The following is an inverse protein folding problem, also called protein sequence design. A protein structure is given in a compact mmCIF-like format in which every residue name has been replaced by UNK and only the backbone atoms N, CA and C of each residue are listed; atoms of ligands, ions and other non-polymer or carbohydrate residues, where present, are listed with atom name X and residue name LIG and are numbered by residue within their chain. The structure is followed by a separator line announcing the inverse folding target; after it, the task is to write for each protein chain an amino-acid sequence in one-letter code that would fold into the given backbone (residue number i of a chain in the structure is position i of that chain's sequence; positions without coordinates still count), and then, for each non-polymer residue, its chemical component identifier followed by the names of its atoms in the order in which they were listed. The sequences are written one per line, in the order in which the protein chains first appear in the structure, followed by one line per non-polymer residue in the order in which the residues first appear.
data_IF_325141215027
#
_entry.id   IF_325141215027
#
_cell.length_a   1.000
_cell.length_b   1.000
_cell.length_c   1.000
_cell.angle_alpha   90.00
_cell.angle_beta   90.00
_cell.angle_gamma   90.00
#
_symmetry.space_group_name_H-M   'P 1'
#
loop_
_entity.id
_entity.type
_entity.pdbx_description
1 polymer ?
#
# COMPACT_ATOMS: atom_id res chain seq x y z
N UNK A 1 38.79 -10.39 1.77
CA UNK A 1 38.04 -10.01 0.05
C UNK A 1 36.27 -9.89 0.94
N UNK A 2 35.83 -8.89 1.11
CA UNK A 2 34.03 -8.64 0.77
C UNK A 2 33.87 -8.18 0.04
N UNK A 3 33.31 -8.93 -1.11
CA UNK A 3 32.80 -8.57 -2.26
C UNK A 3 31.84 -7.43 -2.51
N UNK A 4 31.91 -6.04 -2.70
CA UNK A 4 30.60 -5.47 -2.69
C UNK A 4 29.92 -5.72 -3.52
N UNK A 5 28.71 -5.94 -3.46
CA UNK A 5 27.85 -6.40 -5.21
C UNK A 5 27.21 -4.85 -5.04
N UNK A 6 27.77 -4.55 -5.75
CA UNK A 6 26.94 -2.87 -6.75
C UNK A 6 26.01 -3.39 -7.25
N UNK A 7 24.67 -3.53 -7.28
CA UNK A 7 23.64 -3.66 -8.09
C UNK A 7 23.43 -2.46 -9.10
N UNK A 8 24.35 -2.08 -9.95
CA UNK A 8 23.78 -1.49 -10.77
C UNK A 8 22.51 -1.95 -11.85
N UNK A 9 21.48 -1.48 -11.19
CA UNK A 9 19.90 -1.55 -11.55
C UNK A 9 20.27 -0.52 -12.86
N UNK A 10 20.27 -1.46 -14.34
CA UNK A 10 20.34 -0.67 -15.84
C UNK A 10 18.65 -0.41 -15.69
N UNK A 11 17.88 0.91 -15.67
CA UNK A 11 16.93 1.44 -15.80
C UNK A 11 16.91 1.51 -17.20
N UNK A 12 16.23 0.57 -18.05
CA UNK A 12 15.72 1.21 -19.32
C UNK A 12 14.74 2.44 -19.84
N UNK A 13 15.44 3.52 -19.66
CA UNK A 13 14.91 4.77 -19.80
C UNK A 13 13.98 5.06 -21.66
N UNK A 14 12.87 4.17 -21.93
CA UNK A 14 12.36 4.58 -22.96
C UNK A 14 11.13 6.12 -22.35
N UNK A 15 11.25 7.43 -22.18
CA UNK A 15 10.27 8.41 -22.21
C UNK A 15 11.35 9.25 -20.80
N UNK A 16 11.93 10.84 -21.32
CA UNK A 16 12.67 11.32 -20.82
C UNK A 16 10.80 12.23 -19.86
N UNK A 17 9.95 12.24 -19.67
CA UNK A 17 8.89 12.75 -19.32
C UNK A 17 8.77 12.13 -17.69
N UNK A 18 9.15 10.48 -17.67
CA UNK A 18 8.91 9.87 -16.69
C UNK A 18 10.15 9.99 -15.77
N UNK A 19 10.89 10.75 -15.99
CA UNK A 19 12.37 10.34 -15.31
C UNK A 19 11.93 11.69 -14.45
N UNK A 20 11.54 12.78 -15.16
CA UNK A 20 11.44 13.88 -14.00
C UNK A 20 10.34 13.37 -12.61
N UNK A 21 9.61 13.27 -13.32
CA UNK A 21 8.54 12.38 -12.14
C UNK A 21 8.94 11.58 -11.10
N UNK A 22 9.61 10.41 -11.52
CA UNK A 22 9.85 9.59 -10.81
C UNK A 22 11.32 10.24 -9.74
N UNK A 23 12.09 10.53 -10.34
CA UNK A 23 13.03 11.83 -9.64
C UNK A 23 12.35 12.68 -8.68
N UNK A 24 11.21 13.83 -8.42
CA UNK A 24 10.38 14.11 -7.77
C UNK A 24 9.70 13.13 -6.85
N UNK A 25 9.23 11.89 -6.92
CA UNK A 25 8.63 11.05 -6.43
C UNK A 25 9.49 10.59 -5.49
N UNK A 26 11.00 10.28 -6.09
CA UNK A 26 11.80 9.60 -5.26
C UNK A 26 12.65 10.68 -3.95
N UNK A 27 12.81 11.70 -4.57
CA UNK A 27 13.04 13.14 -3.76
C UNK A 27 12.36 13.61 -2.67
N UNK A 28 11.06 13.74 -2.85
CA UNK A 28 9.81 13.36 -2.00
C UNK A 28 9.98 11.93 -0.98
N UNK A 29 9.73 10.86 -0.99
CA UNK A 29 9.41 9.79 -0.48
C UNK A 29 10.77 9.30 -0.14
N UNK A 30 12.06 10.00 -0.31
CA UNK A 30 13.61 9.86 0.53
C UNK A 30 14.25 8.60 0.17
N UNK A 31 15.30 8.39 -0.23
CA UNK A 31 16.71 7.38 -0.64
C UNK A 31 15.67 5.61 -0.23
N UNK A 32 16.16 5.92 0.74
CA UNK A 32 15.71 4.41 1.92
C UNK A 32 14.15 4.04 1.67
N UNK A 33 13.20 4.89 1.69
CA UNK A 33 12.19 4.58 1.63
C UNK A 33 12.11 3.92 -0.52
N UNK A 34 12.74 4.67 -0.92
CA UNK A 34 12.15 4.60 -2.40
C UNK A 34 13.22 3.33 -3.21
N UNK A 35 14.27 2.66 -2.27
CA UNK A 35 14.91 1.50 -2.56
C UNK A 35 14.18 0.63 -1.84
N UNK A 36 13.50 0.74 -0.62
CA UNK A 36 12.52 -0.23 -0.10
C UNK A 36 11.56 -0.52 -1.43
N UNK A 37 10.77 0.15 -1.90
CA UNK A 37 9.46 0.16 -2.66
C UNK A 37 9.77 -0.27 -4.03
N UNK A 38 11.25 -0.09 -4.52
CA UNK A 38 11.59 -0.73 -5.59
C UNK A 38 11.92 -2.29 -5.19
N UNK A 39 12.31 -2.48 -4.55
CA UNK A 39 12.84 -4.02 -3.97
C UNK A 39 11.61 -4.91 -3.86
N UNK A 40 10.73 -4.09 -2.70
CA UNK A 40 9.09 -4.72 -3.09
C UNK A 40 8.86 -5.25 -4.24
N UNK A 41 8.58 -4.71 -5.59
CA UNK A 41 8.31 -4.46 -6.56
C UNK A 41 9.22 -5.52 -7.41
N UNK A 42 10.88 -5.69 -6.93
CA UNK A 42 11.39 -6.94 -7.89
C UNK A 42 11.09 -8.22 -6.91
N UNK A 43 10.83 -7.99 -5.51
CA UNK A 43 10.32 -9.29 -4.52
C UNK A 43 9.25 -9.73 -5.00
N UNK A 44 8.46 -9.21 -5.89
CA UNK A 44 6.93 -9.33 -6.40
C UNK A 44 7.04 -10.03 -7.84
N UNK A 45 7.55 -9.22 -8.54
CA UNK A 45 8.05 -9.61 -9.82
C UNK A 45 8.39 -10.75 -10.22
N UNK A 46 9.79 -11.11 -9.30
CA UNK A 46 10.29 -12.19 -8.87
C UNK A 46 10.41 -13.35 -8.61
N UNK A 47 10.04 -13.22 -7.66
CA UNK A 47 9.57 -13.49 -6.44
C UNK A 47 8.07 -14.56 -6.17
N UNK A 48 7.29 -13.85 -6.90
CA UNK A 48 5.12 -14.30 -6.86
C UNK A 48 5.49 -13.96 -8.24
N UNK A 49 5.14 -12.95 -8.95
CA UNK A 49 4.52 -13.47 -10.71
C UNK A 49 5.60 -14.77 -11.56
N UNK A 50 6.91 -14.33 -11.36
CA UNK A 50 7.70 -14.93 -12.19
C UNK A 50 7.48 -16.81 -12.20
N UNK A 51 7.48 -17.09 -10.73
CA UNK A 51 7.07 -18.03 -10.25
C UNK A 51 5.78 -18.81 -10.96
N UNK A 52 4.83 -18.13 -10.44
CA UNK A 52 3.11 -18.17 -10.98
C UNK A 52 3.18 -18.55 -12.12
N UNK A 53 3.95 -17.42 -12.84
CA UNK A 53 3.66 -17.22 -14.60
C UNK A 53 4.92 -17.40 -15.34
N UNK A 54 5.64 -18.44 -15.04
CA UNK A 54 7.09 -18.51 -15.51
C UNK A 54 7.09 -17.80 -17.22
N UNK A 55 5.56 -17.98 -17.45
CA UNK A 55 6.42 -17.94 -19.71
C UNK A 55 5.36 -16.82 -20.28
N UNK A 56 5.20 -15.90 -19.41
CA UNK A 56 4.49 -14.68 -19.23
C UNK A 56 5.38 -13.31 -18.69
N UNK A 57 5.43 -12.09 -19.73
CA UNK A 57 6.10 -11.18 -19.99
C UNK A 57 5.49 -10.27 -18.62
N UNK A 58 5.94 -9.53 -17.45
CA UNK A 58 5.84 -8.81 -16.73
C UNK A 58 4.27 -8.72 -16.61
N UNK A 59 4.19 -7.25 -17.60
CA UNK A 59 3.14 -6.67 -17.91
C UNK A 59 1.66 -7.81 -18.33
N UNK A 60 1.89 -9.05 -18.86
CA UNK A 60 1.10 -9.90 -18.84
C UNK A 60 0.60 -10.68 -17.65
N UNK A 61 1.54 -10.92 -17.00
CA UNK A 61 1.70 -11.45 -15.39
C UNK A 61 0.65 -10.66 -14.27
N UNK A 62 1.00 -9.57 -14.65
CA UNK A 62 0.37 -8.55 -13.53
C UNK A 62 -1.57 -8.63 -14.40
N UNK A 63 -1.59 -8.57 -15.39
CA UNK A 63 -2.98 -8.95 -15.91
C UNK A 63 -3.73 -9.38 -15.41
N UNK A 64 -3.06 -11.04 -15.94
CA UNK A 64 -3.25 -12.08 -15.63
C UNK A 64 -3.85 -12.57 -14.36
N UNK A 65 -2.88 -11.94 -13.16
CA UNK A 65 -3.04 -11.79 -11.65
C UNK A 65 -4.52 -11.46 -11.30
N UNK A 66 -4.19 -9.86 -12.28
CA UNK A 66 -5.66 -8.79 -11.43
C UNK A 66 -7.21 -10.06 -12.37
N UNK A 67 -7.17 -10.47 -13.11
CA UNK A 67 -8.00 -10.72 -14.14
C UNK A 67 -8.65 -12.67 -13.33
N UNK A 68 -7.67 -13.19 -12.53
CA UNK A 68 -7.84 -13.96 -11.22
C UNK A 68 -8.37 -13.60 -9.98
N UNK A 69 -7.87 -12.35 -9.88
CA UNK A 69 -8.21 -11.56 -9.15
C UNK A 69 -9.55 -11.42 -8.58
N UNK A 70 -10.01 -10.80 -9.65
CA UNK A 70 -11.40 -10.07 -9.61
C UNK A 70 -12.16 -11.37 -10.01
N UNK A 71 -11.76 -12.67 -11.04
CA UNK A 71 -13.20 -13.67 -10.96
C UNK A 71 -13.09 -14.35 -10.53
N UNK A 72 -11.93 -14.44 -9.38
CA UNK A 72 -12.38 -15.80 -8.35
C UNK A 72 -13.43 -15.26 -6.98
N UNK A 73 -13.83 -13.93 -7.41
CA UNK A 73 -14.57 -13.11 -6.57
C UNK A 73 -14.41 -13.59 -4.76
N UNK A 74 -12.98 -13.61 -4.49
CA UNK A 74 -12.70 -14.23 -3.36
C UNK A 74 -11.28 -13.00 -2.68
N UNK A 75 -10.91 -12.71 -3.21
CA UNK A 75 -9.84 -11.84 -3.01
C UNK A 75 -10.64 -10.27 -2.30
N UNK A 76 -11.20 -10.53 -0.98
CA UNK A 76 -11.10 -9.72 -0.02
C UNK A 76 -9.55 -9.26 0.89
N UNK A 77 -9.77 -8.65 1.58
CA UNK A 77 -8.36 -8.02 2.35
C UNK A 77 -7.34 -9.53 2.97
N UNK A 78 -8.54 -10.77 3.23
CA UNK A 78 -8.00 -11.68 3.72
C UNK A 78 -7.41 -12.32 2.80
N UNK A 79 -7.45 -12.14 1.65
CA UNK A 79 -6.92 -13.43 0.72
C UNK A 79 -5.70 -12.85 -0.38
N UNK A 80 -5.37 -11.86 -0.08
CA UNK A 80 -4.31 -11.16 -1.18
C UNK A 80 -2.76 -12.13 -1.55
N UNK A 81 -2.06 -11.97 -2.35
CA UNK A 81 -1.29 -12.43 -2.56
C UNK A 81 -0.06 -13.00 -1.76
N UNK A 82 0.24 -14.50 -1.30
CA UNK A 82 1.73 -14.14 -0.09
C UNK A 82 2.89 -14.23 -0.83
N UNK A 83 3.52 -13.25 -0.89
CA UNK A 83 5.05 -13.06 -1.07
C UNK A 83 5.78 -11.59 0.06
N UNK A 84 6.94 -12.04 -0.15
CA UNK A 84 7.99 -11.83 0.98
C UNK A 84 7.67 -10.14 1.43
N UNK A 85 7.39 -10.19 2.40
CA UNK A 85 6.67 -8.48 2.72
C UNK A 85 7.90 -8.01 4.21
N UNK A 86 8.99 -8.84 4.29
CA UNK A 86 9.58 -8.76 5.82
C UNK A 86 10.39 -7.39 5.58
N UNK A 87 10.97 -6.80 4.71
CA UNK A 87 11.81 -5.66 4.44
C UNK A 87 10.37 -4.65 3.92
N UNK A 88 9.23 -4.95 3.70
CA UNK A 88 8.75 -3.60 4.29
C UNK A 88 8.15 -3.51 5.52
N UNK A 89 7.46 -4.99 6.26
CA UNK A 89 7.40 -4.65 7.42
C UNK A 89 8.24 -4.20 8.29
N UNK A 90 10.06 -4.63 7.91
CA UNK A 90 10.85 -3.69 8.98
C UNK A 90 11.22 -2.17 8.54
N UNK A 91 10.55 -1.82 7.62
CA UNK A 91 11.06 -0.68 6.83
C UNK A 91 10.34 0.65 7.90
N UNK A 92 10.67 1.74 7.07
CA UNK A 92 9.90 2.64 7.49
C UNK A 92 8.40 3.31 6.75
N UNK A 93 8.97 3.08 5.46
CA UNK A 93 8.25 2.64 4.35
C UNK A 93 6.65 2.53 4.62
N UNK A 94 6.18 1.63 5.60
CA UNK A 94 4.96 1.09 6.40
C UNK A 94 4.76 2.15 7.09
N UNK A 95 5.16 2.74 7.63
CA UNK A 95 5.00 4.49 7.98
C UNK A 95 4.38 5.39 7.10
N UNK A 96 4.94 5.09 6.27
CA UNK A 96 4.89 6.35 5.21
C UNK A 96 3.39 6.28 4.14
N UNK A 97 3.25 5.21 4.51
CA UNK A 97 2.28 4.43 3.74
C UNK A 97 0.87 4.11 4.83
N UNK A 98 1.03 3.70 5.95
CA UNK A 98 -0.29 3.54 6.27
C UNK A 98 -0.04 4.09 8.08
N UNK A 99 -1.06 4.33 8.92
CA UNK A 99 -0.94 4.57 10.41
C UNK A 99 -1.53 3.40 10.68
N UNK A 100 -0.74 3.05 12.08
CA UNK A 100 -1.28 1.67 12.58
C UNK A 100 -1.89 1.67 14.08
N UNK A 101 -2.81 0.56 14.49
CA UNK A 101 -3.59 0.64 15.54
C UNK A 101 -2.27 0.62 16.76
N UNK A 102 -1.59 1.60 17.20
CA UNK A 102 -1.39 1.21 18.51
C UNK A 102 -1.86 0.95 20.15
N UNK A 103 -3.60 1.03 19.98
CA UNK A 103 -4.13 0.94 21.30
C UNK A 103 -5.83 1.06 21.05
N UNK A 104 -6.53 -0.07 21.56
CA UNK A 104 -7.70 -0.51 21.52
C UNK A 104 -8.47 -0.32 22.84
N UNK A 105 -9.57 0.60 22.90
CA UNK A 105 -10.28 0.20 24.37
C UNK A 105 -11.74 0.49 23.86
N UNK A 106 -12.63 0.55 25.27
CA UNK A 106 -13.92 1.04 24.98
C UNK A 106 -13.73 1.66 26.26
N UNK A 107 -14.90 2.71 25.51
CA UNK A 107 -15.38 3.80 26.60
C UNK A 107 -17.05 3.70 26.86
N UNK A 108 -17.34 2.71 28.05
CA UNK A 108 -18.76 2.74 28.06
C UNK A 108 -19.29 3.71 28.86
N UNK A 109 -20.91 4.04 28.64
CA UNK A 109 -21.58 5.60 28.96
C UNK A 109 -22.91 5.40 28.29
N UNK A 110 -23.58 6.59 27.96
CA UNK A 110 -25.00 6.79 27.52
C UNK A 110 -24.55 6.22 25.59
N UNK A 111 -23.28 6.81 25.74
CA UNK A 111 -23.03 6.35 24.16
C UNK A 111 -21.76 5.66 24.04
N UNK A 112 -22.07 3.85 24.14
CA UNK A 112 -20.48 2.70 23.95
C UNK A 112 -19.91 3.32 23.14
N UNK A 113 -18.65 3.37 22.75
CA UNK A 113 -18.21 3.68 21.73
C UNK A 113 -16.98 2.42 21.62
N UNK A 114 -15.79 2.22 20.69
CA UNK A 114 -14.49 1.61 20.84
C UNK A 114 -13.57 2.75 19.90
N UNK A 115 -12.82 2.76 21.02
CA UNK A 115 -11.44 3.92 20.36
C UNK A 115 -10.36 3.24 20.18
N UNK A 116 -9.78 3.81 18.83
CA UNK A 116 -8.63 2.89 18.36
C UNK A 116 -7.93 4.15 18.00
N UNK A 117 -6.67 4.02 19.11
CA UNK A 117 -5.66 5.09 18.61
C UNK A 117 -4.27 4.33 17.45
N UNK A 118 -4.62 5.30 16.83
CA UNK A 118 -3.43 5.02 15.42
C UNK A 118 -1.74 6.10 16.13
N UNK A 119 -0.84 5.15 15.31
CA UNK A 119 0.24 5.79 15.81
C UNK A 119 0.87 5.89 13.97
N UNK A 120 0.85 7.30 14.11
CA UNK A 120 0.75 8.13 12.75
C UNK A 120 2.35 8.91 12.57
N UNK A 121 3.05 8.53 11.74
CA UNK A 121 4.19 9.25 11.31
C UNK A 121 4.06 10.56 10.81
N UNK A 122 4.54 11.70 11.31
CA UNK A 122 4.06 12.76 10.51
C UNK A 122 5.15 13.38 9.60
N UNK A 123 4.88 14.46 9.35
CA UNK A 123 5.84 15.43 7.66
C UNK A 123 7.51 15.45 8.63
N UNK A 124 7.67 15.69 9.98
CA UNK A 124 8.70 16.04 10.42
C UNK A 124 9.46 14.85 10.97
N UNK A 125 9.30 13.36 10.54
CA UNK A 125 9.58 11.99 10.59
C UNK A 125 9.06 11.85 12.69
N UNK A 126 8.44 12.51 13.00
CA UNK A 126 7.83 12.41 14.70
C UNK A 126 6.24 11.41 14.28
N UNK A 127 6.56 10.34 15.75
CA UNK A 127 5.01 9.58 15.70
C UNK A 127 3.67 10.72 16.32
N UNK A 128 3.19 10.61 15.88
CA UNK A 128 2.24 11.27 16.42
C UNK A 128 0.53 10.45 16.92
N UNK A 129 -0.14 10.83 17.50
CA UNK A 129 -1.49 10.37 17.44
C UNK A 129 -2.69 10.28 17.11
N UNK A 130 -3.42 9.62 16.66
CA UNK A 130 -4.58 9.93 16.14
C UNK A 130 -5.85 8.95 16.67
N UNK A 131 -6.62 9.23 16.77
CA UNK A 131 -7.66 8.82 17.50
C UNK A 131 -9.28 8.56 16.69
N UNK A 132 -10.00 7.86 16.45
CA UNK A 132 -10.84 7.21 15.38
C UNK A 132 -12.15 6.42 16.65
N UNK A 133 -13.23 7.28 16.39
CA UNK A 133 -14.29 6.24 17.42
C UNK A 133 -14.97 5.41 16.57
N UNK A 134 -15.33 4.05 16.95
CA UNK A 134 -16.62 3.81 16.48
C UNK A 134 -17.94 3.41 16.99
N UNK A 135 -18.57 3.54 16.92
CA UNK A 135 -19.77 2.83 17.64
C UNK A 135 -19.79 1.59 18.01
N UNK A 136 -19.55 0.80 18.98
CA UNK A 136 -20.01 0.15 20.09
C UNK A 136 -21.18 -0.72 20.69
N UNK A 137 -21.37 -1.75 20.28
CA UNK A 137 -22.27 -2.64 21.05
C UNK A 137 -22.09 -3.50 22.47
N UNK A 138 -22.36 -2.90 23.92
CA UNK A 138 -21.42 -3.34 24.89
C UNK A 138 -21.62 -4.95 25.16
N UNK A 139 -22.66 -5.38 24.49
CA UNK A 139 -23.69 -6.33 24.81
C UNK A 139 -22.66 -7.53 23.42
N UNK A 140 -21.69 -7.19 23.02
CA UNK A 140 -21.07 -7.94 21.84
C UNK A 140 -19.91 -8.73 22.75
N UNK A 141 -18.88 -7.33 23.45
CA UNK A 141 -17.79 -7.74 24.13
C UNK A 141 -17.60 -8.67 25.44
N UNK A 142 -18.87 -8.83 25.79
CA UNK A 142 -18.77 -9.58 27.25
C UNK A 142 -18.49 -11.26 26.62
N UNK A 143 -18.70 -11.41 25.68
CA UNK A 143 -18.06 -12.57 25.18
C UNK A 143 -16.88 -13.07 24.15
N UNK A 144 -16.16 -11.73 23.62
CA UNK A 144 -15.20 -11.78 23.02
C UNK A 144 -13.85 -10.65 22.69
N UNK A 145 -12.82 -11.31 23.50
CA UNK A 145 -11.55 -10.46 23.31
C UNK A 145 -10.89 -10.78 21.81
N UNK A 146 -11.97 -11.49 21.24
CA UNK A 146 -11.07 -11.45 19.25
C UNK A 146 -11.40 -10.64 18.78
N UNK A 147 -12.48 -9.60 19.03
CA UNK A 147 -12.97 -8.40 18.51
C UNK A 147 -12.00 -7.63 18.72
N UNK A 148 -11.56 -7.34 20.00
CA UNK A 148 -10.34 -6.25 20.04
C UNK A 148 -9.31 -6.55 19.23
N UNK A 149 -8.36 -7.62 19.50
CA UNK A 149 -7.24 -8.30 18.94
C UNK A 149 -7.08 -8.16 17.16
N UNK A 150 -8.73 -8.26 16.73
CA UNK A 150 -8.99 -7.92 15.43
C UNK A 150 -8.43 -6.80 15.07
N UNK A 151 -8.79 -5.59 15.85
CA UNK A 151 -8.57 -3.94 15.89
C UNK A 151 -7.29 -3.93 15.80
N UNK A 152 -6.39 -4.38 16.23
CA UNK A 152 -4.77 -4.14 15.61
C UNK A 152 -4.53 -4.22 15.07
N UNK A 153 -4.71 -5.16 13.74
CA UNK A 153 -4.70 -5.96 12.93
C UNK A 153 -4.94 -5.04 11.76
N UNK A 154 -6.01 -3.87 12.20
CA UNK A 154 -6.27 -2.35 11.35
C UNK A 154 -5.18 -1.36 10.88
N UNK A 155 -5.19 -1.00 9.83
CA UNK A 155 -4.62 0.19 9.34
C UNK A 155 -5.10 1.25 9.06
N UNK A 156 -5.12 2.27 8.86
CA UNK A 156 -5.47 3.55 7.91
C UNK A 156 -4.44 4.19 6.71
N UNK A 157 -4.98 4.72 5.89
CA UNK A 157 -3.91 5.76 5.10
C UNK A 157 -2.82 6.69 5.57
N UNK A 158 -2.11 6.76 5.73
CA UNK A 158 -0.78 7.81 6.43
C UNK A 158 -0.94 9.19 5.17
N UNK A 159 -2.13 10.00 5.38
CA UNK A 159 -1.98 11.28 4.16
C UNK A 159 -1.02 12.12 4.56
N UNK A 160 -0.15 12.10 5.96
CA UNK A 160 1.06 13.40 6.24
C UNK A 160 2.12 12.57 5.99
N UNK A 161 2.24 11.47 5.61
CA UNK A 161 3.36 10.52 5.29
C UNK A 161 4.08 10.45 3.81
N UNK A 162 5.30 10.69 3.64
CA UNK A 162 6.24 11.27 2.52
C UNK A 162 5.37 10.08 1.05
N UNK A 163 5.10 8.96 1.25
CA UNK A 163 4.18 8.44 -0.06
C UNK A 163 3.29 8.90 -1.05
N UNK A 164 2.34 9.75 0.23
CA UNK A 164 0.92 9.97 -0.31
C UNK A 164 1.12 11.65 -0.82
N UNK A 165 2.78 12.20 -0.24
CA UNK A 165 2.90 13.78 -0.62
C UNK A 165 3.11 13.25 -1.89
N UNK A 166 4.44 12.47 -2.37
CA UNK A 166 5.23 12.23 -3.62
C UNK A 166 4.07 11.57 -4.83
N UNK A 167 3.22 10.83 -4.44
CA UNK A 167 2.01 10.59 -5.53
C UNK A 167 1.42 11.68 -5.64
N UNK A 168 1.07 12.72 -4.98
CA UNK A 168 0.52 14.39 -4.83
C UNK A 168 1.39 15.09 -5.94
N UNK A 169 2.45 14.90 -5.61
CA UNK A 169 3.18 15.82 -6.79
C UNK A 169 2.95 15.66 -7.75
N UNK A 170 3.28 13.84 -8.03
CA UNK A 170 3.44 13.38 -9.42
C UNK A 170 1.86 13.08 -10.39
N UNK A 171 0.77 13.16 -9.59
CA UNK A 171 -0.50 13.14 -10.08
C UNK A 171 -0.94 13.60 -11.59
N UNK A 172 -0.56 14.83 -11.93
CA UNK A 172 -0.99 15.72 -12.59
C UNK A 172 -0.88 15.15 -14.02
N UNK A 173 0.19 14.16 -14.22
CA UNK A 173 0.41 13.79 -15.24
C UNK A 173 -0.05 12.18 -15.75
N UNK A 174 -0.81 11.68 -14.66
CA UNK A 174 -1.57 10.21 -14.76
C UNK A 174 -2.65 10.20 -14.48
N UNK A 175 -3.59 10.67 -15.10
CA UNK A 175 -4.90 9.90 -14.50
C UNK A 175 -5.37 8.89 -14.01
N UNK A 176 -4.61 7.35 -14.43
CA UNK A 176 -4.86 6.55 -13.08
C UNK A 176 -4.53 6.98 -11.60
N UNK A 177 -3.35 7.45 -11.17
CA UNK A 177 -2.73 8.42 -10.17
C UNK A 177 -3.95 9.13 -9.73
N UNK A 178 -4.27 10.37 -10.22
CA UNK A 178 -5.63 11.16 -9.90
C UNK A 178 -6.77 10.39 -9.45
N UNK A 179 -6.86 9.67 -10.06
CA UNK A 179 -8.26 8.87 -10.14
C UNK A 179 -8.33 8.36 -8.54
N UNK A 180 -6.87 7.15 -8.35
CA UNK A 180 -6.61 6.45 -7.33
C UNK A 180 -6.18 7.36 -6.17
N UNK A 181 -5.40 8.77 -6.38
CA UNK A 181 -5.95 9.48 -4.88
C UNK A 181 -6.90 10.02 -4.46
N UNK A 182 -8.04 10.44 -5.44
CA UNK A 182 -9.04 10.84 -5.74
C UNK A 182 -10.06 10.17 -4.51
N UNK A 183 -10.13 8.79 -5.04
CA UNK A 183 -10.86 8.06 -4.18
C UNK A 183 -10.21 7.58 -2.65
N UNK A 184 -8.93 7.62 -2.72
CA UNK A 184 -8.02 7.43 -1.32
C UNK A 184 -8.59 8.52 -0.16
N UNK A 185 -8.51 9.85 -0.90
CA UNK A 185 -8.64 10.83 -0.23
C UNK A 185 -9.89 11.14 0.45
N UNK A 186 -11.05 10.47 -0.46
CA UNK A 186 -12.40 10.86 -0.09
C UNK A 186 -12.75 9.79 0.60
N UNK A 187 -12.70 8.34 0.24
CA UNK A 187 -12.95 7.18 0.68
C UNK A 187 -12.57 6.38 1.94
N UNK A 188 -11.24 7.33 1.76
CA UNK A 188 -9.84 5.87 3.25
C UNK A 188 -9.33 4.66 2.19
N UNK A 189 -8.56 3.89 2.58
CA UNK A 189 -8.08 2.78 1.73
C UNK A 189 -8.87 2.08 1.05
N UNK A 190 -8.44 2.30 -0.57
CA UNK A 190 -9.24 1.58 -1.86
C UNK A 190 -9.06 0.06 -1.31
N UNK A 191 -10.13 -0.57 -1.35
CA UNK A 191 -10.13 -1.98 -1.31
C UNK A 191 -9.90 -2.37 -2.51
N UNK A 192 -9.38 -4.09 -2.37
CA UNK A 192 -8.58 -4.38 -3.42
C UNK A 192 -9.90 -4.74 -4.29
N UNK A 193 -10.51 -5.46 -4.49
CA UNK A 193 -11.94 -5.04 -5.52
C UNK A 193 -12.00 -4.35 -6.12
N UNK A 194 -12.14 -2.87 -5.73
CA UNK A 194 -12.52 -1.37 -6.57
C UNK A 194 -10.73 -1.30 -7.32
N UNK A 195 -9.77 -1.67 -6.62
CA UNK A 195 -8.73 -1.13 -7.50
C UNK A 195 -8.57 -2.11 -8.53
N UNK A 196 -8.77 -3.13 -8.18
CA UNK A 196 -8.54 -4.22 -9.72
C UNK A 196 -9.33 -3.98 -10.62
N UNK A 197 -10.45 -3.73 -10.01
CA UNK A 197 -11.94 -3.27 -11.20
C UNK A 197 -11.38 -1.91 -11.99
N UNK A 198 -11.30 -1.14 -11.26
CA UNK A 198 -10.47 0.83 -11.97
C UNK A 198 -8.81 -0.13 -12.67
N UNK A 199 -8.17 -0.99 -12.37
CA UNK A 199 -7.12 -1.37 -13.12
C UNK A 199 -7.19 -1.98 -14.29
N UNK A 200 -8.51 -2.95 -14.29
CA UNK A 200 -9.16 -3.44 -15.36
C UNK A 200 -9.58 -3.21 -16.40
N UNK A 201 -10.36 -1.90 -15.92
CA UNK A 201 -11.22 -1.02 -16.69
C UNK A 201 -10.54 0.25 -17.22
N UNK A 202 -9.55 1.15 -16.54
CA UNK A 202 -8.67 1.87 -17.01
C UNK A 202 -7.88 1.10 -18.38
N UNK A 203 -7.15 -0.20 -17.60
CA UNK A 203 -6.24 -0.76 -18.52
C UNK A 203 -4.75 -0.34 -19.06
N UNK A 204 -4.16 0.33 -17.91
CA UNK A 204 -2.84 1.18 -17.61
C UNK A 204 -1.38 0.12 -17.95
N UNK A 205 -0.58 0.98 -18.67
CA UNK A 205 0.88 0.06 -18.85
C UNK A 205 0.92 -0.33 -17.46
N UNK A 206 0.84 -1.78 -17.28
CA UNK A 206 1.26 -2.09 -15.78
C UNK A 206 3.00 -2.35 -15.91
N UNK A 207 3.52 -1.89 -17.01
CA UNK A 207 5.12 -1.99 -17.00
C UNK A 207 5.17 -0.70 -16.36
N UNK A 208 4.38 0.55 -16.01
CA UNK A 208 4.66 1.94 -15.57
C UNK A 208 5.25 1.89 -14.35
N UNK A 209 6.34 2.55 -13.81
CA UNK A 209 6.49 2.81 -12.86
C UNK A 209 6.44 2.91 -11.08
N UNK A 210 4.48 4.05 -11.60
CA UNK A 210 4.15 4.09 -10.29
C UNK A 210 2.98 3.03 -10.25
N UNK A 211 2.08 2.97 -11.29
CA UNK A 211 1.22 1.61 -11.17
C UNK A 211 1.43 0.95 -10.50
N UNK A 212 3.11 -0.21 -10.52
CA UNK A 212 3.38 -1.59 -10.03
C UNK A 212 3.40 -1.09 -8.60
N UNK A 213 3.89 -0.02 -8.19
CA UNK A 213 3.92 0.59 -6.92
C UNK A 213 2.62 1.03 -5.84
N UNK A 214 1.50 1.11 -6.60
CA UNK A 214 -0.21 1.47 -6.31
C UNK A 214 -0.01 -0.18 -6.61
N UNK A 215 -0.15 -1.03 -7.16
CA UNK A 215 -0.46 -2.60 -7.05
C UNK A 215 0.15 -2.98 -6.09
N UNK A 216 1.28 -3.12 -5.68
CA UNK A 216 2.12 -3.90 -4.79
C UNK A 216 1.76 -3.06 -3.49
N UNK A 217 1.85 -2.24 -3.46
CA UNK A 217 1.86 -0.97 -2.39
C UNK A 217 0.36 -1.79 -1.29
N UNK A 218 -0.99 -1.28 -1.94
CA UNK A 218 -1.97 -2.45 -1.70
C UNK A 218 -2.60 -3.74 -1.56
N UNK A 219 -1.47 -4.63 -2.27
CA UNK A 219 -1.43 -5.97 -1.71
C UNK A 219 -0.42 -6.74 -0.96
N UNK A 220 0.35 -5.70 -0.63
CA UNK A 220 1.20 -5.47 0.58
C UNK A 220 0.87 -5.97 1.73
N UNK A 221 -0.62 -5.11 1.58
CA UNK A 221 -1.14 -5.53 3.36
C UNK A 221 -2.22 -6.46 3.78
#
# INVERSE_FOLDING_TARGET
MKYLIILIVSISFLGCSNNEQIAEFEKVLGYENSETLTLMVFDFENGFLKNKYPNLTPERAYKKLLIEMRDNKDFSWGKLPKFNKTRFEKSRLKYEIYSYVDSVWTETGENPKMVLQYKVLNGDGNFITRVTELSHNPQVDKVNDSIIKNYYTWTDLNYEGRYWKALKKVHKSNQFISNYLEVAVTGGPVQPELLIDELLNSNPNYSDYFIKRIIVTNISY
#
